data_IF_204906678142
#
_entry.id   IF_204906678142
#
_cell.length_a   1.000
_cell.length_b   1.000
_cell.length_c   1.000
_cell.angle_alpha   90.00
_cell.angle_beta   90.00
_cell.angle_gamma   90.00
#
_symmetry.space_group_name_H-M   'P 1'
#
loop_
_entity.id
_entity.type
_entity.pdbx_description
1 polymer ?
#
# COMPACT_ATOMS: atom_id res chain seq x y z
N UNK A 1 -7.11 10.88 -2.20
CA UNK A 1 -7.98 9.56 -1.56
C UNK A 1 -8.58 9.05 -2.80
N UNK A 2 -10.02 9.32 -3.11
CA UNK A 2 -10.51 8.26 -4.05
C UNK A 2 -9.80 7.95 -5.14
N UNK A 3 -9.45 8.93 -6.21
CA UNK A 3 -8.39 8.35 -6.97
C UNK A 3 -7.26 7.31 -6.43
N UNK A 4 -6.59 7.23 -5.58
CA UNK A 4 -5.93 6.15 -5.21
C UNK A 4 -6.66 5.14 -5.10
N UNK A 5 -8.05 4.66 -4.49
CA UNK A 5 -8.08 4.16 -3.91
C UNK A 5 -9.30 3.52 -5.00
N UNK A 6 -9.28 4.13 -6.04
CA UNK A 6 -10.15 3.47 -7.39
C UNK A 6 -8.85 2.74 -8.46
N UNK A 7 -7.40 3.40 -8.24
CA UNK A 7 -6.47 2.76 -8.98
C UNK A 7 -5.86 1.63 -8.74
N UNK A 8 -5.63 1.27 -7.21
CA UNK A 8 -5.62 0.20 -6.17
C UNK A 8 -6.69 -1.22 -6.69
N UNK A 9 -7.68 -0.75 -6.78
CA UNK A 9 -8.96 -1.67 -7.09
C UNK A 9 -8.71 -2.16 -8.24
N UNK A 10 -8.20 -1.05 -9.22
CA UNK A 10 -8.03 -1.69 -10.71
C UNK A 10 -6.85 -2.47 -11.18
N UNK A 11 -5.85 -2.30 -10.09
CA UNK A 11 -4.80 -3.91 -9.95
C UNK A 11 -5.41 -4.72 -9.48
N UNK A 12 -5.67 -4.52 -8.60
CA UNK A 12 -6.06 -5.78 -6.82
C UNK A 12 -7.20 -6.80 -7.46
N UNK A 13 -8.08 -6.16 -8.74
CA UNK A 13 -9.17 -7.02 -8.95
C UNK A 13 -8.69 -7.27 -10.31
N UNK A 14 -7.81 -7.11 -11.26
CA UNK A 14 -7.54 -7.08 -12.57
C UNK A 14 -7.60 -8.89 -12.46
N UNK A 15 -8.39 -9.49 -13.84
CA UNK A 15 -8.40 -10.33 -14.21
C UNK A 15 -8.24 -12.24 -13.38
N UNK A 16 -8.60 -11.58 -12.00
CA UNK A 16 -9.13 -12.35 -11.51
C UNK A 16 -10.77 -13.22 -11.31
N UNK A 17 -11.09 -14.51 -10.81
CA UNK A 17 -12.14 -15.53 -10.70
C UNK A 17 -12.92 -14.40 -9.52
N UNK A 18 -14.04 -14.62 -9.76
CA UNK A 18 -15.31 -14.24 -8.90
C UNK A 18 -15.34 -14.88 -7.33
N UNK A 19 -14.46 -15.72 -6.89
CA UNK A 19 -14.19 -16.52 -5.79
C UNK A 19 -13.07 -16.04 -5.28
N UNK A 20 -12.06 -15.08 -5.95
CA UNK A 20 -10.99 -14.53 -5.62
C UNK A 20 -11.44 -12.77 -4.96
N UNK A 21 -12.62 -12.29 -5.38
CA UNK A 21 -13.00 -10.86 -4.99
C UNK A 21 -12.79 -10.72 -3.33
N UNK A 22 -13.02 -11.45 -2.60
CA UNK A 22 -12.81 -11.38 -1.05
C UNK A 22 -11.80 -10.97 -0.54
N UNK A 23 -10.96 -11.87 -1.04
CA UNK A 23 -9.67 -12.08 -0.49
C UNK A 23 -8.84 -11.04 -1.03
N UNK A 24 -9.21 -10.43 -2.13
CA UNK A 24 -8.47 -8.89 -3.12
C UNK A 24 -8.92 -7.67 -2.38
N UNK A 25 -9.90 -7.40 -1.45
CA UNK A 25 -11.19 -6.71 -1.00
C UNK A 25 -10.03 -6.88 0.19
N UNK A 26 -9.66 -7.90 1.05
CA UNK A 26 -9.06 -7.65 2.35
C UNK A 26 -7.40 -7.15 2.48
N UNK A 27 -6.93 -7.57 0.23
CA UNK A 27 -5.31 -6.90 0.41
C UNK A 27 -5.76 -4.92 0.49
N UNK A 28 -7.31 -5.05 -0.71
CA UNK A 28 -6.81 -3.46 -0.41
C UNK A 28 -7.61 -2.91 0.86
N UNK A 29 -8.49 -3.34 1.47
CA UNK A 29 -8.14 -3.01 2.95
C UNK A 29 -6.47 -2.54 3.58
N UNK A 30 -5.57 -3.76 3.43
CA UNK A 30 -4.51 -3.43 4.00
C UNK A 30 -3.71 -2.35 3.19
N UNK A 31 -3.97 -1.93 2.16
CA UNK A 31 -3.12 -1.20 1.04
C UNK A 31 -3.48 0.41 1.82
N UNK A 32 -4.87 0.33 1.88
CA UNK A 32 -5.61 1.75 1.96
C UNK A 32 -6.00 1.96 2.99
N UNK A 33 -6.51 0.92 4.21
CA UNK A 33 -7.11 1.82 5.58
C UNK A 33 -6.05 2.33 6.08
N UNK A 34 -4.69 2.38 6.52
CA UNK A 34 -3.71 3.23 7.43
C UNK A 34 -3.52 4.53 6.48
N UNK A 35 -3.34 4.55 5.57
CA UNK A 35 -2.58 5.44 4.77
C UNK A 35 -4.32 6.48 4.63
N UNK A 36 -5.53 5.90 4.25
CA UNK A 36 -6.45 7.08 4.85
C UNK A 36 -6.55 7.33 6.00
N UNK A 37 -6.96 6.81 6.90
CA UNK A 37 -6.95 7.74 8.30
C UNK A 37 -5.94 8.29 8.70
N UNK A 38 -4.30 8.08 7.80
CA UNK A 38 -3.34 9.25 8.32
C UNK A 38 -3.84 10.44 7.59
N UNK A 39 -3.65 10.41 5.96
CA UNK A 39 -4.62 11.59 5.40
C UNK A 39 -5.78 12.69 5.93
N UNK A 40 -6.55 11.82 6.57
CA UNK A 40 -8.05 12.05 7.20
C UNK A 40 -7.58 12.99 8.73
N UNK A 41 -6.75 12.23 9.20
CA UNK A 41 -6.61 13.09 10.85
C UNK A 41 -5.45 14.18 10.60
N UNK A 42 -4.20 14.08 9.08
CA UNK A 42 -3.54 15.34 9.39
C UNK A 42 -4.72 16.44 8.31
N UNK A 43 -5.53 16.03 8.04
CA UNK A 43 -6.50 17.04 7.11
C UNK A 43 -7.52 17.68 8.32
N UNK A 44 -7.34 17.18 9.52
CA UNK A 44 -7.67 18.17 10.45
C UNK A 44 -6.96 19.01 10.96
N UNK A 45 -5.51 19.13 10.66
CA UNK A 45 -4.69 19.67 11.50
C UNK A 45 -4.43 21.11 10.45
N UNK A 46 -4.66 22.25 11.38
CA UNK A 46 -4.80 23.70 10.84
C UNK A 46 -3.08 23.47 10.08
N UNK A 47 -2.70 24.71 8.60
CA UNK A 47 -1.49 24.36 8.01
C UNK A 47 -0.24 25.00 9.38
N UNK A 48 0.71 24.27 9.21
CA UNK A 48 1.72 24.75 10.33
C UNK A 48 1.46 24.51 11.84
N UNK A 49 0.20 23.50 11.56
CA UNK A 49 0.32 22.88 13.14
C UNK A 49 0.15 21.17 12.75
N UNK A 50 0.82 20.61 12.08
CA UNK A 50 0.38 19.49 11.70
C UNK A 50 0.82 18.70 12.76
N UNK A 51 1.84 19.44 14.24
CA UNK A 51 2.76 18.69 15.24
C UNK A 51 1.63 18.12 15.86
N UNK A 52 0.21 18.96 16.13
CA UNK A 52 -0.50 18.72 17.11
C UNK A 52 -1.47 17.20 16.85
N UNK A 53 -1.17 16.79 15.84
CA UNK A 53 -2.24 15.43 16.10
C UNK A 53 -1.47 13.94 15.13
N UNK A 54 0.09 14.74 15.47
CA UNK A 54 1.54 13.74 15.33
C UNK A 54 1.15 12.23 15.78
N UNK A 55 0.47 12.51 17.45
CA UNK A 55 0.17 11.20 17.78
C UNK A 55 -0.92 10.27 17.40
N UNK A 56 -1.96 10.44 16.79
CA UNK A 56 -3.37 10.23 16.54
C UNK A 56 -2.24 9.64 15.71
N UNK A 57 -1.88 10.47 14.29
CA UNK A 57 -1.18 9.65 12.93
C UNK A 57 -0.52 8.72 13.30
N UNK A 58 0.09 9.18 14.22
CA UNK A 58 1.25 7.87 14.40
C UNK A 58 0.47 6.25 14.89
N UNK A 59 -0.50 6.37 15.37
CA UNK A 59 -1.64 5.16 15.54
C UNK A 59 -1.82 4.21 14.19
N UNK A 60 -1.81 4.67 13.00
CA UNK A 60 -1.82 4.14 11.80
C UNK A 60 -0.41 3.98 10.99
N UNK A 61 0.56 4.15 11.77
CA UNK A 61 1.38 4.34 10.80
C UNK A 61 1.50 2.45 10.79
N UNK A 62 2.33 2.28 9.15
CA UNK A 62 2.75 1.05 8.90
C UNK A 62 4.03 0.43 9.86
N UNK A 63 4.42 1.22 9.69
CA UNK A 63 6.28 0.84 10.29
C UNK A 63 6.91 2.18 11.23
N UNK A 64 7.33 1.91 12.31
CA UNK A 64 7.73 2.73 13.45
C UNK A 64 8.53 3.85 13.05
N UNK A 65 9.90 3.69 11.60
CA UNK A 65 10.11 4.50 10.94
C UNK A 65 10.14 5.38 9.88
N UNK A 66 8.12 5.26 9.89
CA UNK A 66 7.65 6.19 8.95
C UNK A 66 7.98 7.26 9.38
N UNK A 67 8.55 8.62 8.93
CA UNK A 67 8.43 9.82 8.81
C UNK A 67 6.54 10.27 8.65
N UNK A 68 6.27 10.58 10.60
CA UNK A 68 5.36 11.93 10.74
C UNK A 68 4.99 12.80 10.61
N UNK A 69 4.41 13.72 9.19
CA UNK A 69 4.60 15.40 8.84
C UNK A 69 3.95 15.96 10.29
N UNK A 70 5.10 17.07 10.71
CA UNK A 70 4.92 17.70 11.93
C UNK A 70 4.60 19.29 11.38
N UNK A 71 4.98 19.42 9.57
CA UNK A 71 4.95 20.09 9.37
C UNK A 71 3.95 20.69 7.54
N UNK A 72 3.64 21.70 7.31
CA UNK A 72 3.27 21.61 5.82
C UNK A 72 3.38 21.57 4.87
N UNK A 73 4.91 21.17 4.37
CA UNK A 73 5.75 21.27 3.55
C UNK A 73 5.67 19.81 3.49
N UNK A 74 6.13 19.08 4.89
CA UNK A 74 6.19 17.58 5.15
C UNK A 74 5.15 16.63 4.50
N UNK A 75 3.85 17.51 5.17
CA UNK A 75 2.17 16.68 4.92
C UNK A 75 2.26 16.78 3.33
N UNK A 76 2.50 18.17 2.52
CA UNK A 76 2.84 18.00 1.15
C UNK A 76 3.33 16.75 0.50
N UNK A 77 4.74 16.97 0.79
CA UNK A 77 5.41 15.47 0.37
C UNK A 77 5.33 14.36 0.54
N UNK A 78 4.69 13.77 1.91
CA UNK A 78 4.02 12.63 2.20
C UNK A 78 3.06 12.35 1.55
N UNK A 79 1.55 13.20 1.06
CA UNK A 79 0.81 12.69 0.30
C UNK A 79 0.89 12.79 -0.98
N UNK A 80 1.82 13.60 -1.35
CA UNK A 80 1.92 13.88 -2.97
C UNK A 80 2.53 12.60 -3.51
N UNK A 81 4.05 11.94 -2.93
CA UNK A 81 4.83 11.24 -3.54
C UNK A 81 4.64 9.72 -2.81
N UNK A 82 3.63 9.51 -2.48
CA UNK A 82 3.07 7.90 -2.72
C UNK A 82 2.53 7.21 -3.67
N UNK A 83 3.23 6.08 -4.16
CA UNK A 83 2.86 5.42 -5.54
C UNK A 83 1.91 3.95 -4.84
N UNK A 84 0.75 4.35 -4.89
CA UNK A 84 0.05 3.13 -4.90
C UNK A 84 0.49 2.12 -5.26
N UNK A 85 0.56 2.13 -6.92
CA UNK A 85 0.90 1.10 -7.56
C UNK A 85 1.40 0.25 -7.59
N UNK A 86 2.93 0.64 -6.70
CA UNK A 86 4.12 -0.09 -6.70
C UNK A 86 3.69 -0.34 -4.77
N UNK A 87 2.79 -0.27 -4.48
CA UNK A 87 2.48 -0.73 -3.06
C UNK A 87 1.63 -1.98 -3.13
N UNK A 88 0.75 -1.98 -4.25
CA UNK A 88 -0.44 -2.65 -4.44
C UNK A 88 0.35 -4.09 -5.64
N UNK A 89 1.32 -3.80 -5.61
CA UNK A 89 2.03 -4.57 -6.47
C UNK A 89 2.97 -5.65 -5.43
N UNK A 90 4.03 -4.79 -4.59
CA UNK A 90 4.22 -5.57 -3.04
C UNK A 90 3.57 -6.65 -2.36
N UNK A 91 2.22 -5.78 -2.52
CA UNK A 91 1.17 -6.75 -1.75
C UNK A 91 1.06 -7.77 -2.46
N UNK A 92 1.01 -7.86 -3.59
CA UNK A 92 0.35 -9.12 -4.70
C UNK A 92 1.55 -10.37 -4.36
N UNK A 93 3.40 -9.42 -4.65
CA UNK A 93 4.01 -10.06 -4.50
C UNK A 93 4.24 -10.89 -3.28
N UNK A 94 3.97 -10.31 -2.23
CA UNK A 94 3.72 -11.17 -0.69
C UNK A 94 2.49 -12.01 -0.83
N UNK A 95 1.63 -11.63 -1.28
CA UNK A 95 0.57 -12.55 -1.28
C UNK A 95 0.44 -13.56 -2.44
N UNK A 96 1.96 -13.95 -2.66
CA UNK A 96 2.55 -14.94 -4.16
C UNK A 96 1.51 -15.38 -5.51
N UNK A 97 1.40 -13.83 -6.16
CA UNK A 97 0.81 -13.69 -6.77
C UNK A 97 1.53 -12.76 -7.64
N UNK A 98 2.17 -13.28 -8.41
CA UNK A 98 2.89 -12.84 -9.96
C UNK A 98 2.30 -12.25 -10.61
N UNK A 99 2.17 -10.53 -10.11
CA UNK A 99 1.78 -9.43 -11.06
C UNK A 99 2.92 -9.40 -12.37
N UNK A 100 2.53 -9.46 -13.55
CA UNK A 100 3.49 -8.42 -14.74
C UNK A 100 2.93 -7.29 -15.42
N UNK A 101 3.68 -6.69 -14.48
CA UNK A 101 3.94 -4.87 -15.87
C UNK A 101 4.91 -4.89 -16.89
N UNK A 102 3.81 -4.84 -17.94
CA UNK A 102 4.87 -4.61 -19.58
C UNK A 102 5.35 -5.63 -20.02
N UNK A 103 4.78 -7.47 -19.93
CA UNK A 103 4.73 -8.35 -20.95
C UNK A 103 5.80 -9.02 -19.88
N UNK A 104 6.75 -8.52 -18.95
CA UNK A 104 8.13 -9.50 -18.94
C UNK A 104 7.64 -9.82 -17.43
N UNK A 105 7.35 -11.39 -17.85
CA UNK A 105 7.34 -12.33 -16.53
C UNK A 105 8.78 -12.47 -15.89
N UNK A 106 8.71 -11.26 -14.61
CA UNK A 106 9.92 -11.95 -13.29
C UNK A 106 9.32 -12.81 -12.24
N UNK A 107 9.37 -14.04 -13.15
CA UNK A 107 9.19 -14.98 -12.01
C UNK A 107 10.53 -15.33 -11.00
N UNK A 108 10.35 -14.89 -10.67
CA UNK A 108 11.14 -15.21 -8.71
C UNK A 108 10.84 -16.68 -8.38
N UNK A 109 12.06 -18.18 -9.23
CA UNK A 109 11.91 -19.52 -8.68
C UNK A 109 12.35 -19.49 -7.55
N UNK A 110 11.39 -20.04 -6.95
CA UNK A 110 11.59 -20.63 -5.63
C UNK A 110 12.00 -21.80 -5.92
N UNK A 111 13.02 -22.02 -5.84
CA UNK A 111 14.05 -23.27 -5.61
C UNK A 111 13.77 -23.97 -4.44
N UNK A 112 12.98 -24.62 -4.27
CA UNK A 112 13.03 -25.43 -3.18
C UNK A 112 14.28 -26.82 -4.02
N UNK A 113 15.14 -26.69 -2.34
CA UNK A 113 16.68 -27.64 -2.19
C UNK A 113 15.36 -28.94 -1.88
N UNK A 114 14.94 -30.17 -2.97
CA UNK A 114 14.95 -31.22 -2.71
C UNK A 114 16.37 -32.01 -3.53
N UNK A 115 17.12 -31.78 -3.35
CA UNK A 115 18.82 -32.64 -2.95
C UNK A 115 18.38 -34.42 -2.75
N UNK A 116 18.21 -34.46 -3.49
CA UNK A 116 18.22 -36.40 -3.81
C UNK A 116 17.70 -37.06 -5.10
N UNK A 117 19.09 -36.99 -5.19
CA UNK A 117 19.60 -38.26 -6.90
C UNK A 117 19.50 -39.55 -6.34
N UNK A 118 18.32 -40.64 -6.80
CA UNK A 118 18.24 -42.02 -7.41
C UNK A 118 16.82 -41.99 -8.13
#
# INVERSE_FOLDING_TARGET
MAIEDAGALGILLKDIPNDQIAERLDLFQRVRKNRASRVQILSKARVGKEVEVEAEVREWAEDPSILIPTSHQERTMHDYSYDVFAECERILVAHGVAHTVNGDVKTHASTREDGITV
#
